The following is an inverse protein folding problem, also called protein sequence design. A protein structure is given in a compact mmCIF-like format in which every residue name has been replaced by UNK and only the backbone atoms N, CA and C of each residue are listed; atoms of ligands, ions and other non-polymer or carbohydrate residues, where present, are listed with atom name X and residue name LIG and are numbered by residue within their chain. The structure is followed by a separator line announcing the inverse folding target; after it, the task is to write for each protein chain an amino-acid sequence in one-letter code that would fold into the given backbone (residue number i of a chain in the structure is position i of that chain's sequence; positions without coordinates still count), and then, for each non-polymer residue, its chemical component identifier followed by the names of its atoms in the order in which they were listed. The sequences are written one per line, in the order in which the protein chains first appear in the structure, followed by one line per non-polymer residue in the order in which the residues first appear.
data_IF_689775154784
#
_entry.id   IF_689775154784
#
_cell.length_a   1.000
_cell.length_b   1.000
_cell.length_c   1.000
_cell.angle_alpha   90.00
_cell.angle_beta   90.00
_cell.angle_gamma   90.00
#
_symmetry.space_group_name_H-M   'P 1'
#
loop_
_entity.id
_entity.type
_entity.pdbx_description
1 polymer ?
#
# COMPACT_ATOMS: atom_id res chain seq x y z
N UNK A 1 -70.51 -5.81 -1.40
CA UNK A 1 -69.45 -4.65 -0.96
C UNK A 1 -69.58 -5.00 -2.42
N UNK A 2 -69.33 -3.54 -3.08
CA UNK A 2 -69.01 -4.01 -4.58
C UNK A 2 -68.24 -3.57 -5.41
N UNK A 3 -67.69 -4.08 -6.44
CA UNK A 3 -66.55 -4.08 -7.56
C UNK A 3 -66.28 -3.08 -8.26
N UNK A 4 -65.58 -2.17 -8.19
CA UNK A 4 -65.67 -1.10 -8.97
C UNK A 4 -64.71 -1.51 -9.82
N UNK A 5 -65.24 -1.98 -11.45
CA UNK A 5 -64.10 -2.32 -12.53
C UNK A 5 -63.97 -1.18 -13.02
N UNK A 6 -62.97 -0.08 -13.18
CA UNK A 6 -62.62 1.01 -14.13
C UNK A 6 -61.58 0.84 -15.39
N UNK A 7 -62.79 1.32 -16.71
CA UNK A 7 -62.21 1.35 -17.92
C UNK A 7 -61.38 1.98 -18.42
N UNK A 8 -60.31 1.31 -18.97
CA UNK A 8 -59.27 1.42 -20.10
C UNK A 8 -59.48 2.62 -21.13
N UNK A 9 -58.58 3.72 -21.34
CA UNK A 9 -59.01 4.66 -22.45
C UNK A 9 -57.57 4.91 -22.89
N UNK A 10 -57.78 4.20 -24.03
CA UNK A 10 -56.85 4.49 -25.14
C UNK A 10 -56.35 6.00 -25.59
N UNK A 11 -55.28 6.52 -25.89
CA UNK A 11 -55.46 7.92 -25.82
C UNK A 11 -54.13 7.51 -27.07
N UNK A 12 -54.22 7.69 -28.34
CA UNK A 12 -53.65 7.91 -29.60
C UNK A 12 -53.10 9.50 -29.66
N UNK A 13 -51.92 9.67 -29.70
CA UNK A 13 -51.15 10.91 -29.71
C UNK A 13 -49.69 11.04 -30.30
N UNK A 14 -49.90 11.02 -31.63
CA UNK A 14 -49.20 11.48 -32.92
C UNK A 14 -47.83 11.71 -32.79
N UNK A 15 -47.11 10.65 -33.14
CA UNK A 15 -45.54 10.75 -33.50
C UNK A 15 -45.14 12.17 -34.30
N UNK A 16 -44.28 13.34 -33.55
CA UNK A 16 -43.55 14.11 -34.29
C UNK A 16 -42.07 13.60 -34.41
N UNK A 17 -41.88 13.51 -36.34
CA UNK A 17 -40.90 13.34 -36.51
C UNK A 17 -39.88 15.19 -35.96
N UNK A 18 -38.86 15.12 -35.48
CA UNK A 18 -38.22 15.87 -35.10
C UNK A 18 -36.58 15.38 -36.45
N UNK A 19 -36.76 16.15 -37.49
CA UNK A 19 -35.51 15.35 -37.95
C UNK A 19 -34.23 16.88 -37.60
N UNK A 20 -33.38 15.70 -36.70
CA UNK A 20 -32.54 16.53 -36.29
C UNK A 20 -31.41 16.67 -37.15
N UNK A 21 -30.86 17.85 -37.78
CA UNK A 21 -28.97 17.58 -38.57
C UNK A 21 -28.25 17.83 -37.96
N UNK A 22 -27.23 16.73 -38.00
CA UNK A 22 -26.14 16.28 -37.38
C UNK A 22 -25.39 17.43 -38.69
N UNK A 23 -24.85 18.41 -37.95
CA UNK A 23 -23.96 19.71 -38.16
C UNK A 23 -22.48 18.68 -37.98
N UNK A 24 -21.77 17.97 -38.66
CA UNK A 24 -20.54 17.06 -38.36
C UNK A 24 -19.44 18.17 -38.59
N UNK A 25 -19.24 18.97 -37.53
CA UNK A 25 -18.06 19.65 -37.20
C UNK A 25 -16.74 18.59 -37.09
N UNK A 26 -16.04 18.67 -38.06
CA UNK A 26 -15.08 17.96 -37.80
C UNK A 26 -14.06 18.79 -36.99
N UNK A 27 -13.78 19.09 -35.50
CA UNK A 27 -12.70 19.94 -35.04
C UNK A 27 -11.14 19.06 -35.10
N UNK A 28 -10.29 19.45 -36.08
CA UNK A 28 -9.34 18.86 -36.35
C UNK A 28 -8.48 19.32 -34.99
N UNK A 29 -8.44 18.30 -33.98
CA UNK A 29 -7.54 18.90 -33.29
C UNK A 29 -6.36 18.51 -32.91
N UNK A 30 -5.12 19.25 -33.57
CA UNK A 30 -3.76 18.70 -33.68
C UNK A 30 -3.28 18.29 -32.23
N UNK A 31 -3.48 17.04 -32.26
CA UNK A 31 -2.51 16.01 -31.24
C UNK A 31 -0.89 16.83 -31.03
N UNK A 32 -0.81 17.55 -30.37
CA UNK A 32 0.04 18.02 -29.88
C UNK A 32 0.49 16.70 -28.85
N UNK A 33 1.25 15.69 -28.73
CA UNK A 33 1.36 15.48 -27.89
C UNK A 33 2.66 15.90 -27.01
N UNK A 34 2.60 16.77 -26.00
CA UNK A 34 3.39 17.32 -25.42
C UNK A 34 3.80 16.17 -24.48
N UNK A 35 5.33 16.18 -24.93
CA UNK A 35 5.49 15.13 -23.33
C UNK A 35 5.71 15.98 -22.12
N UNK A 36 4.82 15.61 -21.32
CA UNK A 36 4.58 16.30 -20.05
C UNK A 36 6.29 16.15 -19.41
N UNK A 37 6.75 17.33 -19.49
CA UNK A 37 8.15 17.69 -18.73
C UNK A 37 7.87 17.16 -17.35
N UNK A 38 8.65 16.41 -16.87
CA UNK A 38 8.50 16.28 -15.40
C UNK A 38 8.76 17.96 -14.56
N UNK A 39 7.78 18.24 -14.53
CA UNK A 39 7.90 19.48 -13.61
C UNK A 39 8.58 19.29 -11.98
N UNK A 40 9.22 19.75 -11.68
CA UNK A 40 10.78 19.92 -10.86
C UNK A 40 9.27 19.35 -9.77
N UNK A 41 10.13 18.46 -8.79
CA UNK A 41 9.08 17.80 -7.37
C UNK A 41 8.69 19.07 -6.78
N UNK A 42 7.21 19.34 -6.30
CA UNK A 42 6.99 20.24 -5.46
C UNK A 42 7.81 20.83 -4.18
N UNK A 43 8.19 21.49 -3.83
CA UNK A 43 9.15 21.55 -2.54
C UNK A 43 8.57 21.92 -1.61
N UNK A 44 7.05 22.78 -1.44
CA UNK A 44 6.44 23.09 -0.41
C UNK A 44 5.35 21.71 0.03
N UNK A 45 5.08 21.95 1.45
CA UNK A 45 4.10 21.15 1.84
C UNK A 45 2.55 21.38 1.38
N UNK A 46 2.07 20.24 1.48
CA UNK A 46 0.30 20.59 1.22
C UNK A 46 -0.11 20.09 2.38
N UNK A 47 -1.24 20.69 2.55
CA UNK A 47 -2.02 19.81 4.12
C UNK A 47 -3.22 20.23 3.78
N UNK A 48 -4.03 19.30 4.17
CA UNK A 48 -5.67 19.14 3.99
C UNK A 48 -5.63 18.78 5.66
N UNK A 49 -6.88 19.88 6.45
CA UNK A 49 -6.68 19.38 8.05
C UNK A 49 -8.51 19.48 8.25
N UNK A 50 -8.17 18.92 8.87
CA UNK A 50 -9.95 19.26 9.75
C UNK A 50 -11.12 18.83 8.94
N UNK A 51 -10.67 17.92 7.79
CA UNK A 51 -11.13 16.61 7.37
C UNK A 51 -12.27 16.26 7.84
N UNK A 52 -13.87 16.09 7.65
CA UNK A 52 -15.11 15.03 7.97
C UNK A 52 -15.03 13.75 7.48
N UNK A 53 -14.64 11.97 7.51
CA UNK A 53 -14.81 11.09 6.77
C UNK A 53 -16.03 10.28 7.18
N UNK A 54 -17.25 10.25 6.09
CA UNK A 54 -18.18 9.72 6.29
C UNK A 54 -17.85 7.93 5.33
N UNK A 55 -18.12 6.85 6.08
CA UNK A 55 -18.04 5.52 5.63
C UNK A 55 -19.34 5.37 4.47
N UNK A 56 -19.64 5.14 3.76
CA UNK A 56 -20.93 5.25 2.89
C UNK A 56 -21.27 4.36 2.17
N UNK A 57 -20.03 3.21 1.73
CA UNK A 57 -20.09 1.73 1.34
C UNK A 57 -18.89 1.31 2.51
N UNK A 58 -19.80 -0.09 3.13
CA UNK A 58 -18.91 -1.29 3.32
C UNK A 58 -19.05 -2.28 3.39
N UNK A 59 -17.91 -3.22 2.95
CA UNK A 59 -18.03 -5.08 2.66
C UNK A 59 -17.39 -5.86 3.83
N UNK A 60 -17.78 -5.79 4.78
CA UNK A 60 -16.89 -6.75 6.14
C UNK A 60 -16.90 -8.09 6.08
N UNK A 61 -15.32 -8.53 5.63
CA UNK A 61 -15.48 -10.26 5.64
C UNK A 61 -14.89 -10.58 6.76
N UNK A 62 -15.78 -11.71 6.84
CA UNK A 62 -15.35 -12.34 8.34
C UNK A 62 -14.59 -13.59 8.29
N UNK A 63 -13.96 -14.03 9.30
CA UNK A 63 -13.03 -15.04 8.71
C UNK A 63 -14.28 -16.78 8.84
N UNK A 64 -15.41 -16.80 9.65
CA UNK A 64 -16.46 -17.60 9.46
C UNK A 64 -17.65 -16.89 9.31
N UNK A 65 -18.45 -16.79 8.16
CA UNK A 65 -19.02 -16.44 7.35
C UNK A 65 -20.57 -17.01 8.42
N UNK A 66 -20.45 -18.47 8.68
CA UNK A 66 -21.62 -18.80 9.32
C UNK A 66 -21.44 -18.66 10.88
N UNK A 67 -20.77 -18.15 11.56
CA UNK A 67 -20.84 -17.33 12.93
C UNK A 67 -20.28 -15.70 12.68
N UNK A 68 -21.43 -15.19 12.61
CA UNK A 68 -20.81 -13.70 12.31
C UNK A 68 -20.57 -12.97 13.90
N UNK A 69 -19.64 -12.33 14.17
CA UNK A 69 -19.76 -12.15 15.60
C UNK A 69 -20.83 -11.32 16.05
N UNK A 70 -21.29 -11.98 17.06
CA UNK A 70 -22.87 -11.46 17.61
C UNK A 70 -22.41 -10.86 19.22
N UNK A 71 -22.02 -9.39 18.99
CA UNK A 71 -21.69 -8.25 19.56
C UNK A 71 -19.82 -7.82 19.15
N UNK A 72 -20.31 -6.50 19.23
CA UNK A 72 -19.28 -5.51 18.21
C UNK A 72 -17.85 -5.71 18.54
N UNK A 73 -17.31 -7.01 18.62
CA UNK A 73 -15.55 -7.26 18.76
C UNK A 73 -15.00 -7.77 17.80
N UNK A 74 -14.44 -6.81 17.22
CA UNK A 74 -13.35 -7.04 15.87
C UNK A 74 -12.51 -8.03 16.64
N UNK A 75 -12.63 -8.97 15.66
CA UNK A 75 -11.35 -10.38 15.94
C UNK A 75 -10.59 -10.52 14.90
N UNK A 76 -9.22 -11.21 15.21
CA UNK A 76 -8.60 -11.39 14.39
C UNK A 76 -8.85 -12.12 13.15
N UNK A 77 -8.23 -11.57 11.75
CA UNK A 77 -8.43 -11.77 10.33
C UNK A 77 -10.10 -11.55 9.85
N UNK A 78 -10.74 -10.35 11.15
CA UNK A 78 -11.80 -9.59 10.18
C UNK A 78 -11.14 -9.05 9.27
N UNK A 79 -11.97 -8.75 8.29
CA UNK A 79 -11.35 -7.59 7.10
C UNK A 79 -12.63 -6.59 6.80
N UNK A 80 -12.68 -5.81 6.39
CA UNK A 80 -13.57 -4.51 5.66
C UNK A 80 -12.83 -4.05 4.60
N UNK A 81 -13.61 -3.75 3.43
CA UNK A 81 -13.41 -2.94 1.91
C UNK A 81 -14.31 -1.78 2.65
N UNK A 82 -13.91 -0.92 2.36
CA UNK A 82 -14.99 1.00 2.63
C UNK A 82 -14.57 1.76 1.17
N UNK A 83 -15.69 2.20 0.99
CA UNK A 83 -15.37 3.63 0.93
C UNK A 83 -15.95 5.26 1.27
N UNK A 84 -15.09 5.78 1.14
CA UNK A 84 -15.45 6.72 1.91
C UNK A 84 -15.67 8.51 1.27
N UNK A 85 -16.28 9.46 1.79
CA UNK A 85 -16.23 10.82 1.36
C UNK A 85 -15.42 11.74 2.39
N UNK A 86 -14.74 12.16 2.10
CA UNK A 86 -14.05 13.21 2.99
C UNK A 86 -14.10 14.45 2.38
N UNK A 87 -14.59 15.51 3.68
CA UNK A 87 -15.13 16.66 3.42
C UNK A 87 -14.53 17.74 4.08
N UNK A 88 -14.55 18.70 3.93
CA UNK A 88 -13.69 20.08 4.49
C UNK A 88 -14.51 21.12 5.61
N UNK A 89 -14.03 21.57 6.30
CA UNK A 89 -15.11 22.03 7.18
C UNK A 89 -15.89 22.84 6.88
N UNK A 90 -16.24 23.52 5.66
CA UNK A 90 -17.33 24.00 5.04
C UNK A 90 -18.45 22.83 4.85
N UNK A 91 -18.33 21.69 4.90
CA UNK A 91 -19.43 20.61 4.16
C UNK A 91 -19.18 20.26 2.97
N UNK A 92 -17.86 21.08 2.16
CA UNK A 92 -17.88 20.62 0.71
C UNK A 92 -17.14 19.12 0.69
N UNK A 93 -17.45 18.65 -0.35
CA UNK A 93 -16.59 17.38 -0.87
C UNK A 93 -15.15 17.98 -1.75
N UNK A 94 -14.63 17.03 -1.02
CA UNK A 94 -13.29 17.39 -1.43
C UNK A 94 -12.54 16.11 -1.85
N UNK A 95 -12.44 14.70 -1.67
CA UNK A 95 -12.07 13.55 -1.82
C UNK A 95 -13.13 12.08 -1.53
N UNK A 96 -12.94 11.23 -2.40
CA UNK A 96 -13.00 10.18 -1.80
C UNK A 96 -11.58 9.46 -1.80
N UNK A 97 -12.30 8.21 -0.31
CA UNK A 97 -11.21 7.63 0.03
C UNK A 97 -11.95 6.30 -0.78
N UNK A 98 -11.14 4.95 -0.85
CA UNK A 98 -11.39 3.64 -1.08
C UNK A 98 -10.49 2.36 -0.55
N UNK A 99 -10.36 1.80 0.74
CA UNK A 99 -9.83 1.05 1.20
C UNK A 99 -9.50 -0.25 2.10
N UNK A 100 -9.08 -1.02 2.02
CA UNK A 100 -8.96 -1.90 3.36
C UNK A 100 -8.84 -2.13 4.39
N UNK A 101 -9.05 -2.69 5.32
CA UNK A 101 -8.51 -2.83 6.46
C UNK A 101 -8.81 -4.36 7.19
N UNK A 102 -7.79 -4.94 7.82
CA UNK A 102 -7.88 -6.06 8.55
C UNK A 102 -7.65 -5.92 9.97
N UNK A 103 -7.66 -7.03 11.17
CA UNK A 103 -7.65 -7.02 12.27
C UNK A 103 -6.18 -8.04 12.58
N UNK A 104 -4.57 -7.68 12.64
CA UNK A 104 -3.94 -8.59 12.40
C UNK A 104 -3.59 -9.06 13.84
N UNK A 105 -4.10 -8.26 15.05
CA UNK A 105 -3.66 -8.43 16.41
C UNK A 105 -5.05 -7.84 17.36
N UNK A 106 -4.87 -8.90 18.52
CA UNK A 106 -5.64 -8.69 19.97
C UNK A 106 -5.30 -9.36 20.79
N UNK A 107 -5.15 -8.78 21.73
CA UNK A 107 -4.84 -9.02 23.30
C UNK A 107 -6.46 -8.38 23.98
N UNK A 108 -6.74 -10.00 24.33
CA UNK A 108 -8.47 -9.70 25.16
C UNK A 108 -8.13 -9.84 26.58
N UNK A 109 -6.84 -9.91 27.31
CA UNK A 109 -6.43 -9.31 28.56
C UNK A 109 -6.59 -7.66 28.35
N UNK A 110 -5.82 -7.12 28.06
CA UNK A 110 -5.96 -5.65 27.90
C UNK A 110 -6.50 -5.13 26.67
N UNK A 111 -8.43 -5.46 26.06
CA UNK A 111 -8.43 -5.34 25.24
C UNK A 111 -8.17 -4.15 23.80
N UNK A 112 -6.60 -5.02 23.92
CA UNK A 112 -6.02 -3.96 22.54
C UNK A 112 -6.46 -4.74 21.15
N UNK A 113 -6.47 -3.70 20.18
CA UNK A 113 -6.85 -4.64 19.16
C UNK A 113 -6.40 -3.22 18.14
N UNK A 114 -5.21 -4.00 17.48
CA UNK A 114 -4.28 -3.34 16.30
C UNK A 114 -5.16 -3.95 15.25
N UNK A 115 -5.06 -2.43 13.86
CA UNK A 115 -6.10 -2.64 12.74
C UNK A 115 -4.94 -2.26 12.15
N UNK A 116 -4.83 -3.05 10.61
CA UNK A 116 -3.89 -2.50 9.94
C UNK A 116 -4.64 -2.08 8.48
N UNK A 117 -4.92 -0.62 7.54
CA UNK A 117 -5.40 0.00 6.70
C UNK A 117 -4.87 0.15 5.57
N UNK A 118 -5.23 -0.12 4.42
CA UNK A 118 -4.47 0.76 2.89
C UNK A 118 -5.97 1.44 2.41
N UNK A 119 -5.05 2.41 2.10
CA UNK A 119 -6.21 3.37 1.38
C UNK A 119 -5.99 4.03 0.35
N UNK A 120 -6.47 4.07 -1.17
CA UNK A 120 -6.57 5.04 -1.93
C UNK A 120 -7.58 6.40 -1.75
N UNK A 121 -6.80 7.71 -1.77
CA UNK A 121 -7.58 8.65 -1.45
C UNK A 121 -7.34 9.76 -2.74
N UNK A 122 -8.45 9.78 -3.66
CA UNK A 122 -8.56 10.64 -4.47
C UNK A 122 -8.94 11.98 -4.52
N UNK A 123 -8.20 13.02 -4.60
CA UNK A 123 -8.51 14.07 -4.65
C UNK A 123 -9.07 15.27 -6.17
N UNK A 124 -9.08 16.10 -6.52
CA UNK A 124 -9.65 16.84 -7.24
C UNK A 124 -8.02 16.74 -8.13
N UNK A 125 -7.05 16.94 -7.46
CA UNK A 125 -5.89 17.25 -7.74
C UNK A 125 -4.22 16.56 -7.97
N UNK A 126 -4.65 15.26 -7.56
CA UNK A 126 -4.04 13.92 -7.18
C UNK A 126 -4.51 13.18 -6.79
N UNK A 127 -3.60 12.00 -6.26
CA UNK A 127 -3.87 10.59 -5.68
C UNK A 127 -3.09 10.38 -4.63
N UNK A 128 -3.14 10.19 -3.48
CA UNK A 128 -2.59 9.46 -2.48
C UNK A 128 -3.17 8.35 -2.06
N UNK A 129 -1.87 7.34 -1.61
CA UNK A 129 -2.12 6.40 -1.49
C UNK A 129 -1.29 6.20 -0.10
N UNK A 130 -2.46 5.52 1.53
CA UNK A 130 -1.90 5.32 2.70
C UNK A 130 -2.00 4.27 3.20
N UNK A 131 -0.92 3.82 3.93
CA UNK A 131 -0.89 2.57 4.62
C UNK A 131 0.02 2.55 6.16
N UNK A 132 -0.61 1.78 6.87
CA UNK A 132 -0.46 1.08 8.31
C UNK A 132 -1.09 1.23 9.33
N UNK A 133 -0.41 0.80 10.25
CA UNK A 133 -1.08 0.13 11.96
C UNK A 133 -1.46 1.50 12.50
N UNK A 134 -3.18 0.65 13.56
CA UNK A 134 -3.55 1.73 14.21
C UNK A 134 -4.38 1.12 15.41
N UNK A 135 -4.43 1.73 16.28
CA UNK A 135 -5.27 1.00 17.22
C UNK A 135 -6.87 1.16 17.23
N UNK A 136 -7.72 0.28 16.97
CA UNK A 136 -9.16 0.25 17.40
C UNK A 136 -9.47 -0.18 18.74
N UNK A 137 -9.07 -0.53 19.47
CA UNK A 137 -9.50 -0.09 21.43
C UNK A 137 -10.49 0.67 21.55
N UNK A 138 -11.55 0.14 22.01
CA UNK A 138 -12.65 1.18 22.12
C UNK A 138 -12.27 2.12 22.93
N UNK A 139 -11.31 1.96 24.19
CA UNK A 139 -11.12 3.20 24.68
C UNK A 139 -10.36 4.81 24.23
N UNK A 140 -10.25 4.09 22.79
CA UNK A 140 -9.13 5.06 21.78
C UNK A 140 -9.91 5.44 20.95
N UNK A 141 -11.32 5.40 20.52
CA UNK A 141 -11.93 6.30 19.54
C UNK A 141 -12.03 7.29 19.11
N UNK A 142 -11.32 8.09 20.21
CA UNK A 142 -11.64 9.84 20.39
C UNK A 142 -9.59 10.24 20.31
N UNK A 143 -8.82 9.12 20.22
CA UNK A 143 -7.17 9.28 19.79
C UNK A 143 -6.99 9.64 18.44
N UNK A 144 -6.08 10.85 18.20
CA UNK A 144 -5.51 10.58 16.79
C UNK A 144 -4.06 9.83 16.52
N UNK A 145 -4.93 9.02 15.40
CA UNK A 145 -3.91 7.85 15.16
C UNK A 145 -3.26 8.32 13.79
N UNK A 146 -2.80 7.59 13.10
CA UNK A 146 -1.54 8.12 12.21
C UNK A 146 -1.29 7.08 11.63
N UNK A 147 -0.86 6.97 9.77
CA UNK A 147 -0.63 6.06 9.24
C UNK A 147 0.16 6.65 7.76
N UNK A 148 1.39 6.33 7.06
CA UNK A 148 1.97 7.02 6.38
C UNK A 148 1.21 7.46 5.28
N UNK A 149 1.44 8.06 4.34
CA UNK A 149 0.93 8.79 3.31
C UNK A 149 1.73 9.06 2.24
N UNK A 150 1.65 8.43 0.94
CA UNK A 150 2.28 8.75 -0.49
C UNK A 150 1.90 9.23 -1.58
N UNK A 151 2.07 10.05 -2.18
CA UNK A 151 1.55 10.91 -3.17
C UNK A 151 1.43 10.31 -4.55
N UNK A 152 0.75 9.14 -5.45
CA UNK A 152 0.83 8.44 -6.29
C UNK A 152 0.87 9.43 -7.84
N UNK A 153 0.23 10.46 -8.33
CA UNK A 153 -0.29 11.46 -9.32
C UNK A 153 -0.40 12.76 -9.12
N UNK A 154 -0.99 13.51 -10.00
CA UNK A 154 -1.15 14.91 -9.66
C UNK A 154 0.22 16.12 -9.26
N UNK A 155 -0.46 16.32 -8.42
CA UNK A 155 0.21 17.73 -7.42
C UNK A 155 0.48 17.00 -6.30
N UNK A 156 0.46 15.66 -6.37
CA UNK A 156 1.42 15.19 -5.02
C UNK A 156 2.17 14.14 -5.20
N UNK A 157 2.42 13.90 -6.74
CA UNK A 157 3.42 12.83 -7.12
C UNK A 157 4.76 13.23 -6.68
N UNK A 158 4.86 11.41 -6.38
CA UNK A 158 6.55 11.76 -4.90
C UNK A 158 6.74 12.58 -3.69
N UNK A 159 5.47 13.18 -3.46
CA UNK A 159 5.38 13.43 -1.92
C UNK A 159 5.62 12.38 -1.18
N UNK A 160 5.82 12.39 0.48
CA UNK A 160 5.52 11.49 1.26
C UNK A 160 4.73 12.45 2.63
N UNK A 161 4.50 11.73 3.20
CA UNK A 161 4.04 12.65 4.57
C UNK A 161 2.77 11.41 5.22
N UNK A 162 1.66 12.03 6.01
CA UNK A 162 0.86 11.13 6.97
C UNK A 162 -0.69 11.67 6.89
N UNK A 163 -0.97 10.69 6.89
CA UNK A 163 -2.54 10.87 7.14
C UNK A 163 -2.93 10.70 8.56
N UNK A 164 -3.26 11.67 9.24
CA UNK A 164 -3.56 11.69 10.45
C UNK A 164 -5.27 11.38 10.59
N UNK A 165 -5.92 10.48 11.55
CA UNK A 165 -7.45 10.21 11.50
C UNK A 165 -7.97 10.03 13.12
N UNK A 166 -9.15 10.46 13.59
CA UNK A 166 -9.71 9.97 14.90
C UNK A 166 -10.90 9.36 14.83
N UNK A 167 -11.49 8.20 15.29
CA UNK A 167 -12.45 7.48 14.89
C UNK A 167 -13.38 7.99 15.78
N UNK A 168 -14.77 8.83 15.21
CA UNK A 168 -15.50 9.64 15.93
C UNK A 168 -16.73 8.47 16.31
N UNK A 169 -17.01 7.57 14.91
CA UNK A 169 -17.75 6.35 15.43
C UNK A 169 -17.42 5.07 14.46
N UNK A 170 -17.01 4.25 15.23
CA UNK A 170 -16.23 2.90 14.53
C UNK A 170 -16.82 2.74 13.66
N UNK A 171 -16.55 2.38 12.14
CA UNK A 171 -16.43 2.10 10.77
C UNK A 171 -17.74 2.91 10.35
N UNK A 172 -18.15 3.86 10.96
CA UNK A 172 -19.33 5.06 10.27
C UNK A 172 -18.43 6.60 10.06
N UNK A 173 -18.00 7.25 10.95
CA UNK A 173 -16.98 8.23 11.07
C UNK A 173 -15.99 8.90 11.49
N UNK A 174 -14.93 9.75 10.88
CA UNK A 174 -13.80 10.13 11.24
C UNK A 174 -13.80 11.80 11.46
N UNK A 175 -12.80 12.29 12.01
CA UNK A 175 -11.95 13.32 11.63
C UNK A 175 -10.89 12.76 10.69
N UNK A 176 -10.38 13.47 9.78
CA UNK A 176 -8.91 13.41 8.75
C UNK A 176 -8.17 14.92 8.79
N UNK A 177 -7.18 14.24 8.59
CA UNK A 177 -5.78 15.34 8.09
C UNK A 177 -5.12 14.31 6.88
N UNK A 178 -4.42 15.07 5.96
CA UNK A 178 -3.97 14.62 5.27
C UNK A 178 -1.97 15.94 5.34
N UNK A 179 -1.04 15.21 5.43
CA UNK A 179 0.10 16.04 5.65
C UNK A 179 0.89 15.84 4.09
N UNK A 180 1.00 16.01 3.08
CA UNK A 180 1.85 16.02 2.49
C UNK A 180 3.26 16.76 1.90
N UNK A 181 4.70 16.16 1.78
CA UNK A 181 5.59 17.16 1.55
C UNK A 181 6.51 16.77 0.44
N UNK A 182 6.72 17.53 -0.81
CA UNK A 182 7.90 16.70 -1.62
C UNK A 182 8.69 16.20 -0.88
N UNK A 183 9.26 14.81 -1.66
CA UNK A 183 9.76 13.59 -1.38
C UNK A 183 11.42 14.95 -1.25
N UNK A 184 12.69 14.41 -0.46
CA UNK A 184 13.89 14.77 -0.06
C UNK A 184 14.88 13.71 -1.28
N UNK A 185 14.04 13.38 -2.51
CA UNK A 185 14.84 12.90 -2.95
C UNK A 185 16.04 13.14 -4.01
N UNK A 186 16.48 14.32 -3.62
CA UNK A 186 18.02 14.86 -4.43
C UNK A 186 18.98 15.22 -3.36
N UNK A 187 18.64 15.14 -2.51
CA UNK A 187 19.31 15.05 -0.99
C UNK A 187 19.83 14.59 0.00
N UNK A 188 19.85 13.05 -0.54
CA UNK A 188 20.46 12.20 0.83
C UNK A 188 21.68 12.29 0.94
N UNK A 189 22.62 13.54 1.40
CA UNK A 189 23.74 13.19 0.98
C UNK A 189 24.21 13.75 2.61
N UNK A 190 23.51 12.97 3.36
CA UNK A 190 23.15 13.38 5.14
C UNK A 190 25.27 12.93 5.27
N UNK A 191 26.24 13.69 5.77
CA UNK A 191 27.34 13.15 5.81
C UNK A 191 27.49 14.19 7.48
N UNK A 192 27.95 12.46 8.36
CA UNK A 192 28.19 13.52 9.39
C UNK A 192 29.88 13.22 9.97
N UNK A 193 30.59 12.66 8.68
CA UNK A 193 32.01 12.77 9.02
C UNK A 193 31.78 11.01 7.59
N UNK A 194 32.88 11.83 6.84
CA UNK A 194 32.98 10.83 5.36
C UNK A 194 33.94 10.24 5.84
N UNK A 195 34.27 8.52 5.67
CA UNK A 195 35.07 7.93 5.92
C UNK A 195 35.76 7.86 4.82
N UNK A 196 36.87 7.56 4.75
CA UNK A 196 37.81 8.03 3.61
C UNK A 196 37.83 7.13 2.75
N UNK A 197 37.42 7.33 1.39
CA UNK A 197 38.10 6.38 0.09
C UNK A 197 37.14 4.88 0.34
N UNK A 198 35.73 5.00 0.41
CA UNK A 198 35.42 3.99 -0.16
C UNK A 198 34.38 4.19 -1.78
N UNK A 199 34.82 3.49 -2.79
CA UNK A 199 34.10 3.76 -3.58
C UNK A 199 33.10 4.46 -3.91
N UNK A 200 32.57 5.49 -4.54
CA UNK A 200 30.97 5.97 -4.40
C UNK A 200 29.88 5.60 -4.03
N UNK A 201 29.03 5.92 -3.51
CA UNK A 201 27.72 5.27 -3.59
C UNK A 201 27.07 5.43 -4.94
N UNK A 202 27.13 6.39 -5.38
CA UNK A 202 26.88 6.80 -7.28
C UNK A 202 27.88 5.30 -8.34
N UNK A 203 29.11 4.42 -8.10
CA UNK A 203 29.65 3.84 -8.34
C UNK A 203 29.20 2.90 -8.24
N UNK A 204 29.20 2.15 -6.62
CA UNK A 204 28.62 0.68 -6.46
C UNK A 204 26.84 0.22 -6.91
N UNK A 205 26.03 1.93 -7.47
CA UNK A 205 24.63 1.29 -7.88
C UNK A 205 24.84 1.13 -9.67
N UNK A 206 25.58 1.99 -10.22
CA UNK A 206 26.09 2.03 -11.13
C UNK A 206 26.63 0.19 -11.74
N UNK A 207 27.46 -0.32 -11.00
CA UNK A 207 28.19 -1.24 -10.67
C UNK A 207 26.96 -2.40 -10.67
N UNK A 208 26.47 -2.37 -9.69
CA UNK A 208 25.05 -3.17 -9.45
C UNK A 208 24.10 -3.57 -10.49
N UNK A 209 23.83 -2.27 -11.23
CA UNK A 209 22.87 -1.94 -12.59
C UNK A 209 23.19 -2.66 -13.59
N UNK A 210 24.67 -2.38 -13.62
CA UNK A 210 25.62 -2.94 -15.08
C UNK A 210 25.16 -4.56 -14.58
N UNK A 211 25.92 -5.17 -13.57
CA UNK A 211 25.58 -6.50 -13.35
C UNK A 211 24.97 -7.01 -13.68
N UNK A 212 22.93 -6.22 -13.43
CA UNK A 212 21.86 -6.44 -13.62
C UNK A 212 21.47 -6.89 -15.44
N UNK A 213 22.31 -5.52 -16.03
CA UNK A 213 22.14 -5.40 -17.23
C UNK A 213 23.17 -6.71 -17.95
N UNK A 214 24.04 -7.10 -17.37
CA UNK A 214 24.89 -8.19 -18.02
C UNK A 214 24.76 -9.43 -17.57
N UNK A 215 23.54 -9.58 -16.79
CA UNK A 215 23.01 -11.29 -16.26
C UNK A 215 21.97 -11.63 -16.95
N UNK A 216 22.25 -12.68 -17.87
CA UNK A 216 21.24 -13.16 -18.74
C UNK A 216 19.92 -13.70 -18.06
N UNK A 217 18.92 -13.64 -18.57
CA UNK A 217 17.68 -13.63 -17.73
C UNK A 217 17.61 -15.20 -17.52
N UNK A 218 16.91 -15.33 -16.08
CA UNK A 218 16.87 -16.85 -15.80
C UNK A 218 16.38 -17.92 -16.61
N UNK A 219 16.89 -18.89 -16.94
CA UNK A 219 15.58 -20.11 -17.22
C UNK A 219 15.18 -20.52 -16.00
N UNK A 220 13.52 -20.22 -16.58
CA UNK A 220 12.67 -20.26 -15.42
C UNK A 220 12.54 -21.86 -15.02
N UNK A 221 12.39 -22.21 -13.54
CA UNK A 221 11.73 -23.20 -13.15
C UNK A 221 11.07 -24.01 -13.67
N UNK A 222 10.89 -25.02 -13.89
CA UNK A 222 9.87 -25.91 -14.85
C UNK A 222 8.58 -25.88 -13.50
N UNK A 223 8.68 -26.11 -12.61
CA UNK A 223 7.73 -26.15 -11.78
C UNK A 223 6.92 -25.34 -10.68
N UNK A 224 6.98 -24.12 -11.36
CA UNK A 224 5.83 -23.03 -10.56
C UNK A 224 4.91 -22.80 -11.17
N UNK A 225 3.82 -23.02 -10.63
CA UNK A 225 2.48 -22.39 -10.84
C UNK A 225 2.86 -21.81 -12.39
N UNK A 226 1.84 -21.76 -13.31
CA UNK A 226 2.31 -20.89 -14.56
C UNK A 226 1.10 -19.75 -13.91
N UNK A 227 1.39 -18.40 -13.35
CA UNK A 227 0.50 -17.57 -13.25
C UNK A 227 -0.82 -16.89 -14.65
N UNK A 228 -1.64 -16.62 -14.07
CA UNK A 228 -2.93 -16.43 -15.22
C UNK A 228 -1.62 -15.24 -16.34
N UNK A 229 -2.08 -15.47 -17.66
CA UNK A 229 -1.34 -14.82 -18.88
C UNK A 229 -1.21 -13.40 -18.20
N UNK A 230 -1.58 -12.21 -17.33
CA UNK A 230 -1.85 -10.85 -16.87
C UNK A 230 -0.67 -11.03 -15.99
N UNK A 231 -0.19 -11.77 -15.06
CA UNK A 231 0.45 -11.73 -13.90
C UNK A 231 2.19 -12.10 -14.31
N UNK A 232 2.38 -11.09 -13.39
CA UNK A 232 4.52 -11.93 -13.20
C UNK A 232 4.72 -12.41 -12.22
N UNK A 233 5.28 -13.06 -11.86
CA UNK A 233 5.57 -13.78 -10.36
C UNK A 233 7.20 -14.09 -10.33
N UNK A 234 8.04 -13.58 -9.29
CA UNK A 234 9.35 -13.67 -9.26
C UNK A 234 9.15 -14.77 -8.30
N UNK A 235 9.57 -15.62 -7.87
CA UNK A 235 9.89 -16.97 -7.28
C UNK A 235 11.53 -17.55 -6.68
N UNK A 236 11.67 -17.94 -5.53
CA UNK A 236 12.94 -18.42 -5.66
C UNK A 236 13.55 -17.35 -5.18
N UNK A 237 13.51 -16.21 -5.09
CA UNK A 237 14.57 -15.47 -4.46
C UNK A 237 15.13 -15.04 -3.18
N UNK A 238 16.36 -14.88 -3.00
CA UNK A 238 16.81 -14.99 -1.57
C UNK A 238 17.26 -13.26 -1.94
N UNK A 239 16.59 -12.82 -0.76
CA UNK A 239 17.14 -11.02 -0.24
C UNK A 239 18.33 -11.39 0.68
N UNK A 240 19.39 -10.69 0.60
CA UNK A 240 20.23 -10.32 0.98
C UNK A 240 20.69 -8.78 1.71
N UNK A 241 20.67 -8.75 2.89
CA UNK A 241 20.81 -7.01 3.57
C UNK A 241 22.28 -6.70 3.23
N UNK A 242 22.45 -5.73 2.42
CA UNK A 242 23.72 -5.39 2.46
C UNK A 242 24.30 -4.10 2.60
N UNK A 243 23.31 -3.38 3.08
CA UNK A 243 23.85 -2.25 4.52
C UNK A 243 22.28 -1.39 5.38
N UNK A 244 22.75 -1.22 5.97
CA UNK A 244 21.79 -1.08 7.18
C UNK A 244 22.46 0.90 7.69
N UNK A 245 21.30 1.60 7.71
CA UNK A 245 21.43 3.22 8.07
C UNK A 245 20.49 3.25 9.08
N UNK A 246 21.05 3.70 10.22
CA UNK A 246 19.91 3.98 11.41
C UNK A 246 20.20 4.46 12.92
N UNK A 247 19.93 5.19 13.53
CA UNK A 247 20.22 5.22 14.64
C UNK A 247 19.99 4.07 15.31
N UNK A 248 21.92 3.12 15.93
CA UNK A 248 21.70 2.09 16.12
C UNK A 248 20.53 2.07 17.77
N UNK A 249 20.16 0.57 17.85
CA UNK A 249 18.79 1.00 18.63
C UNK A 249 19.27 0.77 20.20
N UNK A 250 18.92 1.96 20.94
CA UNK A 250 19.99 2.24 22.18
C UNK A 250 20.91 1.84 22.90
N UNK A 251 21.86 1.62 22.94
CA UNK A 251 23.04 1.13 23.52
C UNK A 251 22.54 -0.13 24.24
N UNK A 252 21.46 -0.89 24.05
CA UNK A 252 21.41 -2.54 23.99
C UNK A 252 21.11 -3.02 22.86
N UNK A 253 21.25 -4.05 22.20
CA UNK A 253 21.18 -4.78 21.14
C UNK A 253 20.05 -5.72 20.92
N UNK A 254 19.12 -6.02 22.00
CA UNK A 254 18.01 -6.55 22.31
C UNK A 254 16.76 -6.52 21.21
N UNK A 255 16.94 -8.04 20.05
CA UNK A 255 16.05 -8.89 19.32
C UNK A 255 15.58 -9.00 20.04
N UNK A 256 13.90 -9.02 19.88
CA UNK A 256 13.10 -7.64 18.83
C UNK A 256 13.12 -6.34 18.84
N UNK A 257 13.74 -5.29 17.65
CA UNK A 257 14.09 -4.17 18.45
C UNK A 257 13.11 -3.59 19.49
N UNK A 258 12.97 -2.86 19.88
CA UNK A 258 12.04 -2.10 20.78
C UNK A 258 10.93 -0.67 19.79
N UNK A 259 9.95 -0.87 20.64
CA UNK A 259 8.87 0.21 20.04
C UNK A 259 9.73 1.12 19.73
N UNK A 260 9.27 2.03 18.71
CA UNK A 260 10.11 3.49 17.96
C UNK A 260 11.47 3.12 17.49
N UNK A 261 11.50 2.14 17.31
CA UNK A 261 12.90 1.94 16.33
C UNK A 261 12.42 1.73 14.98
N UNK A 262 13.52 2.70 14.16
CA UNK A 262 13.48 2.28 12.79
C UNK A 262 15.02 2.37 12.48
N UNK A 263 14.58 1.98 10.84
CA UNK A 263 15.83 1.46 10.23
C UNK A 263 15.85 1.84 8.46
N UNK A 264 16.73 2.63 7.80
CA UNK A 264 16.85 2.43 6.33
C UNK A 264 17.98 1.09 5.93
N UNK A 265 17.85 0.63 4.96
CA UNK A 265 18.12 -0.20 4.57
C UNK A 265 18.12 -0.56 3.02
N UNK A 266 19.22 -1.70 2.45
CA UNK A 266 19.35 -1.72 1.50
C UNK A 266 19.75 -3.48 1.10
N UNK A 267 19.18 -3.93 0.06
CA UNK A 267 19.31 -5.39 0.26
C UNK A 267 19.44 -5.78 -1.53
N UNK A 268 20.47 -6.46 -1.89
CA UNK A 268 19.85 -7.26 -2.80
C UNK A 268 19.28 -8.68 -3.21
N UNK A 269 18.44 -9.18 -4.26
CA UNK A 269 17.84 -10.07 -4.33
C UNK A 269 18.18 -10.75 -5.69
N UNK A 270 18.71 -11.88 -4.71
CA UNK A 270 19.24 -13.38 -5.85
C UNK A 270 18.79 -14.55 -6.12
N UNK A 271 18.97 -14.72 -7.41
CA UNK A 271 17.90 -16.09 -8.11
C UNK A 271 19.26 -16.79 -8.17
N UNK A 272 19.56 -18.00 -8.25
CA UNK A 272 20.07 -19.33 -8.10
C UNK A 272 22.12 -18.53 -8.22
N UNK A 273 22.20 -17.46 -7.41
CA UNK A 273 23.28 -17.30 -6.78
C UNK A 273 23.56 -15.65 -7.78
N UNK A 274 22.33 -15.43 -8.84
CA UNK A 274 22.77 -14.40 -9.76
C UNK A 274 21.53 -12.96 -9.37
N UNK A 275 22.19 -12.15 -8.94
CA UNK A 275 21.59 -10.67 -8.74
C UNK A 275 20.37 -10.18 -10.08
N UNK A 276 18.98 -10.03 -9.41
CA UNK A 276 18.10 -9.95 -10.34
C UNK A 276 17.18 -8.93 -9.93
N UNK A 277 17.59 -8.45 -8.81
CA UNK A 277 16.80 -6.87 -8.07
C UNK A 277 17.58 -6.15 -7.25
N UNK A 278 17.67 -5.01 -6.85
CA UNK A 278 18.36 -4.29 -5.75
C UNK A 278 16.85 -3.40 -5.21
N UNK A 279 16.79 -2.77 -3.87
CA UNK A 279 16.06 -2.44 -3.10
C UNK A 279 16.92 -1.06 -2.12
N UNK A 280 15.74 -0.89 -1.80
CA UNK A 280 15.89 0.54 -0.61
C UNK A 280 14.50 0.68 -0.02
N UNK A 281 14.87 0.19 1.65
CA UNK A 281 13.83 -0.08 2.36
C UNK A 281 13.93 0.99 3.35
N UNK A 282 12.70 1.34 4.23
CA UNK A 282 12.28 1.49 5.43
C UNK A 282 11.61 0.44 6.03
N UNK A 283 12.14 0.66 7.35
CA UNK A 283 11.42 -0.19 8.84
C UNK A 283 11.13 0.47 9.93
N UNK A 284 9.69 0.53 10.26
CA UNK A 284 10.01 0.68 11.76
C UNK A 284 9.06 -0.37 12.49
N UNK A 285 9.37 -0.01 14.22
CA UNK A 285 8.55 -1.05 14.88
C UNK A 285 7.41 0.14 15.76
N UNK A 286 6.39 -0.28 14.98
CA UNK A 286 5.16 0.98 15.98
C UNK A 286 4.42 0.25 17.08
N UNK A 287 4.89 -1.23 16.97
CA UNK A 287 4.67 -1.85 18.37
C UNK A 287 5.61 -3.08 19.15
N UNK A 288 5.50 -2.92 20.27
CA UNK A 288 6.08 -4.27 20.94
C UNK A 288 5.59 -5.06 22.48
N UNK A 289 5.28 -5.89 22.63
CA UNK A 289 4.86 -6.22 23.67
C UNK A 289 5.98 -7.36 24.42
N UNK A 290 6.16 -6.92 25.54
CA UNK A 290 7.53 -8.02 26.01
C UNK A 290 6.57 -8.72 27.06
N UNK A 291 5.39 -9.02 27.50
CA UNK A 291 5.17 -9.78 28.25
C UNK A 291 4.76 -10.88 26.64
N UNK A 292 4.55 -11.01 25.89
CA UNK A 292 3.81 -11.81 24.68
C UNK A 292 5.02 -12.22 23.87
N UNK A 293 6.11 -11.32 23.74
CA UNK A 293 7.24 -11.30 22.58
C UNK A 293 6.45 -10.98 21.47
N UNK A 294 5.51 -10.45 21.41
CA UNK A 294 4.59 -9.76 20.09
C UNK A 294 5.47 -8.44 19.60
N UNK A 295 6.12 -8.70 18.80
CA UNK A 295 7.01 -7.41 17.59
C UNK A 295 5.87 -6.81 16.43
N UNK A 296 5.25 -5.92 16.15
CA UNK A 296 5.03 -5.73 14.57
C UNK A 296 5.84 -4.63 13.91
N UNK A 297 6.28 -4.94 13.01
CA UNK A 297 7.21 -4.08 12.04
C UNK A 297 6.76 -3.86 10.62
N UNK A 298 6.13 -2.44 10.73
CA UNK A 298 6.22 -2.07 9.04
C UNK A 298 7.22 -1.74 8.48
N UNK A 299 7.29 -2.20 7.04
CA UNK A 299 8.36 -2.26 6.23
C UNK A 299 7.77 -1.50 5.15
N UNK A 300 8.24 -0.50 4.23
CA UNK A 300 8.32 0.35 2.77
C UNK A 300 9.48 0.02 1.74
N UNK A 301 9.15 -0.90 1.14
CA UNK A 301 10.67 -1.06 0.08
C UNK A 301 10.56 -0.95 -1.21
N UNK A 302 10.94 0.06 -1.79
CA UNK A 302 10.95 -0.17 -2.91
C UNK A 302 12.19 -0.99 -3.93
N UNK A 303 11.81 -1.54 -4.97
CA UNK A 303 12.43 -3.13 -5.34
C UNK A 303 12.71 -2.63 -7.17
N UNK A 304 14.27 -2.72 -7.39
CA UNK A 304 14.10 -2.64 -8.73
C UNK A 304 14.75 -3.75 -9.63
N UNK A 305 14.14 -4.23 -10.27
CA UNK A 305 14.21 -5.34 -11.45
C UNK A 305 15.21 -4.69 -12.69
N UNK A 306 15.34 -5.52 -13.22
CA UNK A 306 16.05 -4.66 -15.34
C UNK A 306 14.87 -4.55 -15.65
N UNK A 307 13.75 -4.96 -15.53
CA UNK A 307 12.72 -4.57 -16.56
C UNK A 307 11.51 -4.15 -15.92
N UNK A 308 11.70 -3.30 -14.87
CA UNK A 308 11.01 -2.15 -13.87
C UNK A 308 11.01 -2.34 -12.58
N UNK A 309 10.63 -1.18 -11.59
CA UNK A 309 10.41 -1.19 -10.54
C UNK A 309 9.08 -1.56 -9.30
N UNK A 310 9.08 -2.17 -8.21
CA UNK A 310 8.14 -2.52 -7.50
C UNK A 310 8.31 -1.19 -6.18
N UNK A 311 6.97 -1.37 -5.43
CA UNK A 311 7.07 -0.47 -4.53
C UNK A 311 6.14 -1.71 -3.43
N UNK A 312 6.64 -1.97 -2.25
CA UNK A 312 6.40 -3.06 -1.65
C UNK A 312 5.70 -2.01 -0.10
N UNK A 313 4.87 -2.35 0.49
CA UNK A 313 4.49 -1.81 1.89
C UNK A 313 3.27 -2.74 2.87
N UNK A 314 3.74 -3.07 4.04
CA UNK A 314 2.74 -3.97 4.94
C UNK A 314 3.49 -4.02 6.01
N UNK A 315 2.97 -4.65 7.40
CA UNK A 315 3.02 -4.75 8.77
C UNK A 315 3.03 -6.39 8.88
N UNK A 316 4.45 -6.94 9.27
CA UNK A 316 4.57 -8.31 9.82
C UNK A 316 4.46 -8.51 10.96
N UNK A 317 4.69 -9.64 11.53
CA UNK A 317 4.50 -9.83 13.56
C UNK A 317 6.37 -10.36 13.56
N UNK A 318 6.93 -10.31 14.35
CA UNK A 318 8.71 -10.28 14.29
C UNK A 318 8.22 -10.59 15.72
N UNK A 319 7.82 -11.24 16.20
CA UNK A 319 7.35 -12.92 17.74
C UNK A 319 8.86 -13.93 16.78
N UNK A 320 9.68 -14.11 18.62
CA UNK A 320 10.45 -15.04 17.77
C UNK A 320 9.79 -16.56 17.25
N UNK A 321 8.59 -16.66 17.46
CA UNK A 321 8.19 -18.53 17.43
C UNK A 321 7.69 -17.98 15.49
N UNK A 322 7.69 -16.64 15.71
CA UNK A 322 6.77 -16.44 13.76
C UNK A 322 7.74 -16.01 12.88
N UNK A 323 9.01 -15.63 13.11
CA UNK A 323 9.99 -15.13 12.40
C UNK A 323 10.42 -15.54 11.02
N UNK A 324 10.33 -16.98 11.79
CA UNK A 324 10.73 -18.22 10.26
C UNK A 324 9.32 -18.63 9.48
N UNK A 325 8.31 -17.76 9.77
CA UNK A 325 7.16 -18.09 9.20
C UNK A 325 7.01 -17.24 7.70
N UNK A 326 5.92 -17.68 6.74
CA UNK A 326 6.03 -16.28 5.67
C UNK A 326 4.86 -15.39 5.54
N UNK A 327 5.51 -14.41 5.81
CA UNK A 327 4.88 -13.05 5.88
C UNK A 327 4.20 -12.55 4.37
N UNK A 328 3.37 -11.50 4.28
CA UNK A 328 2.78 -10.81 2.94
C UNK A 328 2.68 -9.51 3.48
N UNK A 329 3.39 -8.63 2.23
CA UNK A 329 2.92 -7.32 1.95
C UNK A 329 2.80 -7.21 0.73
N UNK A 330 1.73 -5.97 0.72
CA UNK A 330 1.32 -5.33 -0.49
C UNK A 330 2.34 -5.06 -1.63
N UNK A 331 2.14 -5.13 -2.63
CA UNK A 331 3.11 -4.84 -3.66
C UNK A 331 2.49 -3.88 -5.07
N UNK A 332 3.01 -3.08 -5.12
CA UNK A 332 2.36 -2.09 -6.62
C UNK A 332 3.85 -2.05 -7.62
N UNK A 333 3.41 -2.48 -8.91
CA UNK A 333 4.68 -1.92 -9.97
C UNK A 333 4.42 -0.72 -10.35
N UNK A 334 5.57 -0.14 -10.38
CA UNK A 334 5.68 1.80 -10.52
C UNK A 334 6.07 2.25 -12.00
N UNK A 335 7.09 1.23 -12.33
CA UNK A 335 7.43 1.25 -13.70
C UNK A 335 7.60 0.17 -14.46
N UNK A 336 8.03 0.41 -15.98
CA UNK A 336 8.45 -0.71 -16.44
C UNK A 336 8.05 -1.65 -16.77
N UNK A 337 7.74 -3.12 -16.82
CA UNK A 337 6.83 -4.21 -17.07
C UNK A 337 5.60 -4.38 -15.78
N UNK A 338 6.00 -3.82 -14.62
CA UNK A 338 5.03 -3.90 -13.96
C UNK A 338 4.74 -2.34 -13.57
N UNK A 339 4.51 -1.53 -14.38
CA UNK A 339 3.54 -0.48 -14.39
C UNK A 339 1.95 -0.59 -14.13
N UNK A 340 1.42 0.04 -12.91
CA UNK A 340 -0.17 -0.65 -12.88
C UNK A 340 -0.55 -1.79 -12.53
N UNK A 341 0.70 -2.62 -12.28
CA UNK A 341 0.04 -4.39 -11.56
C UNK A 341 0.20 -3.77 -10.13
N UNK A 342 -0.71 -4.62 -9.79
CA UNK A 342 -0.98 -4.81 -8.07
C UNK A 342 -0.54 -6.33 -7.61
N UNK A 343 -0.39 -6.69 -6.45
CA UNK A 343 -0.08 -8.14 -5.92
C UNK A 343 0.50 -7.86 -4.15
N UNK A 344 1.07 -8.99 -4.49
CA UNK A 344 1.96 -9.26 -2.83
C UNK A 344 3.49 -9.83 -3.28
N UNK A 345 3.85 -8.78 -1.96
CA UNK A 345 5.43 -9.81 -1.80
C UNK A 345 5.38 -10.63 -0.18
N UNK A 346 5.64 -11.77 -1.23
CA UNK A 346 5.76 -12.77 0.29
C UNK A 346 7.34 -13.17 0.44
N UNK A 347 7.19 -13.05 2.08
CA UNK A 347 8.83 -13.48 2.18
C UNK A 347 8.61 -13.92 3.24
N UNK A 348 9.87 -14.84 3.98
CA UNK A 348 10.13 -15.57 5.08
C UNK A 348 11.47 -15.06 5.92
N UNK A 349 11.76 -15.15 6.86
CA UNK A 349 13.37 -14.98 7.55
C UNK A 349 13.83 -16.15 7.41
N UNK A 350 14.94 -16.08 7.06
CA UNK A 350 15.76 -17.54 7.06
C UNK A 350 17.02 -17.23 8.03
N UNK A 351 17.47 -16.10 7.90
CA UNK A 351 18.35 -15.87 8.78
C UNK A 351 18.31 -14.38 9.04
N UNK A 352 19.57 -13.43 10.33
CA UNK A 352 19.46 -12.50 10.69
C UNK A 352 20.00 -10.69 9.73
N UNK A 353 20.58 -11.42 8.39
CA UNK A 353 20.37 -10.62 7.37
C UNK A 353 20.30 -11.16 5.82
N UNK A 354 19.18 -12.54 6.03
CA UNK A 354 18.84 -13.57 4.93
C UNK A 354 17.14 -13.39 4.96
N UNK A 355 16.48 -13.44 3.97
CA UNK A 355 15.24 -13.85 3.51
C UNK A 355 15.29 -14.40 2.32
N UNK A 356 13.78 -15.33 2.43
CA UNK A 356 13.40 -15.99 1.38
C UNK A 356 12.50 -15.31 0.88
N UNK A 357 12.31 -15.27 -0.67
CA UNK A 357 11.33 -13.90 -1.18
C UNK A 357 10.20 -14.40 -2.50
N UNK A 358 9.13 -14.42 -2.53
CA UNK A 358 8.48 -14.06 -3.70
C UNK A 358 7.49 -12.50 -3.81
N UNK A 359 7.40 -12.31 -5.11
CA UNK A 359 6.88 -11.40 -5.74
C UNK A 359 5.81 -11.80 -6.79
N UNK A 360 4.76 -11.45 -6.65
CA UNK A 360 3.22 -11.48 -7.53
C UNK A 360 2.50 -10.73 -7.84
N UNK A 361 2.67 -9.99 -8.88
CA UNK A 361 1.91 -8.83 -9.57
C UNK A 361 0.64 -9.03 -10.83
N UNK A 362 -0.01 -8.66 -10.39
CA UNK A 362 -1.29 -8.92 -11.82
C UNK A 362 -2.05 -7.53 -12.37
N UNK A 363 -2.37 -7.56 -13.56
CA UNK A 363 -2.71 -6.21 -14.19
C UNK A 363 -4.08 -5.78 -13.54
N UNK A 364 -4.71 -6.69 -12.79
CA UNK A 364 -6.35 -6.54 -12.35
C UNK A 364 -6.08 -7.52 -11.13
N UNK A 365 -6.65 -6.63 -9.75
CA UNK A 365 -7.16 -7.42 -8.72
C UNK A 365 -8.12 -7.36 -8.05
N UNK A 366 -8.99 -6.35 -9.01
CA UNK A 366 -9.76 -6.05 -8.39
C UNK A 366 -11.50 -7.76 -8.21
N UNK A 367 -10.60 -8.36 -9.39
CA UNK A 367 -11.95 -9.47 -9.20
C UNK A 367 -11.26 -10.67 -9.29
N UNK A 368 -9.78 -11.31 -8.36
CA UNK A 368 -9.06 -12.29 -8.34
C UNK A 368 -8.26 -12.50 -7.14
N UNK A 369 -8.95 -11.96 -6.01
CA UNK A 369 -8.39 -12.07 -4.63
C UNK A 369 -8.82 -13.14 -3.91
N UNK A 370 -9.55 -14.46 -4.58
CA UNK A 370 -10.00 -15.50 -4.06
C UNK A 370 -8.97 -17.13 -4.34
N UNK A 371 -7.62 -16.30 -4.62
CA UNK A 371 -6.71 -17.32 -5.03
C UNK A 371 -6.21 -17.92 -3.54
N UNK A 372 -6.19 -19.33 -3.51
CA UNK A 372 -5.86 -20.18 -1.91
C UNK A 372 -4.70 -20.71 -2.43
N UNK A 373 -3.48 -20.28 -1.75
CA UNK A 373 -2.40 -20.45 -1.84
C UNK A 373 -1.64 -21.97 -1.96
N UNK A 374 -0.98 -22.44 -3.01
CA UNK A 374 -0.83 -23.85 -2.79
C UNK A 374 -0.11 -24.27 -1.15
N UNK A 375 -0.89 -25.20 -0.37
CA UNK A 375 -0.51 -25.71 0.58
C UNK A 375 0.75 -26.65 0.69
N UNK A 376 2.16 -26.22 0.53
CA UNK A 376 3.03 -26.82 0.94
C UNK A 376 4.18 -26.43 2.18
#
# INVERSE_FOLDING_TARGET
MPIFRKKARRRRSRIALFASAFVLVSLVVPATAGAATASGVPHDCVNHNNLSELIVEKYPIFPDPSNPPVGSRLQVGHQVYFKAELRDPAGNWVATSKGYSYVPYRDDKDDVILQYAQETITLADGVIRTSGVYSVTPNNYNEWNYISAEGISGRYAGMIGARTFQITQLGLSLNAGLYMCGGLQENWDWNPKKPKAEESLAEKQSNALAALEAAEPPKDPADSPVPPNDCVAHVGLREELTEEYGPAPGDGGEWPPGAGSSMHYKSEFRKDGRLVAISKGYSYTPFKDPANDIGLKFVQQTITFRDGTIRTSGVYNLTLSNVYEWHAMWADGVSGRYAGMIGTRRFKVTGQADLDGQVFLCNDLVEHWEWDPPTT
#
